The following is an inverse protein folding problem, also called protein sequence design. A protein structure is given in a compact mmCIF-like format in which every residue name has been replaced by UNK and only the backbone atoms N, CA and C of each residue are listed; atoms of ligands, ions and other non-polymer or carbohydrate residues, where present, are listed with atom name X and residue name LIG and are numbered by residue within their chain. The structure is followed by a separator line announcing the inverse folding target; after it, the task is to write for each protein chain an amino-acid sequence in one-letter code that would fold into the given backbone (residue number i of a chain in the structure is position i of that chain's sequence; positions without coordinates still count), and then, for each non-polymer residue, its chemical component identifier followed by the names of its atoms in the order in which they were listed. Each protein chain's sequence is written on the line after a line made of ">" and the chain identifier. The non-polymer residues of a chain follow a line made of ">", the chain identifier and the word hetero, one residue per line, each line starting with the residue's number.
data_IF_842376504448
#
_entry.id   IF_842376504448
#
_cell.length_a   1.000
_cell.length_b   1.000
_cell.length_c   1.000
_cell.angle_alpha   90.00
_cell.angle_beta   90.00
_cell.angle_gamma   90.00
#
_symmetry.space_group_name_H-M   'P 1'
#
loop_
_entity.id
_entity.type
_entity.pdbx_description
1 polymer ?
#
# COMPACT_ATOMS: atom_id res chain seq x y z
N UNK A 1 -10.58 28.33 2.19
CA UNK A 1 -9.44 29.28 1.55
C UNK A 1 -8.68 28.91 0.40
N UNK A 2 -7.83 27.89 0.63
CA UNK A 2 -6.71 26.90 0.11
C UNK A 2 -7.29 26.57 -1.49
N UNK A 3 -8.69 26.17 -1.53
CA UNK A 3 -9.45 25.87 -2.76
C UNK A 3 -9.90 27.17 -3.40
N UNK A 4 -10.48 28.20 -3.00
CA UNK A 4 -10.82 29.25 -3.61
C UNK A 4 -9.27 30.18 -4.36
N UNK A 5 -8.09 29.98 -3.72
CA UNK A 5 -6.96 30.54 -3.96
C UNK A 5 -6.46 29.42 -5.21
N UNK A 6 -6.68 28.15 -5.26
CA UNK A 6 -6.46 27.42 -6.12
C UNK A 6 -7.39 28.03 -7.62
N UNK A 7 -8.46 28.24 -7.38
CA UNK A 7 -9.03 28.62 -8.25
C UNK A 7 -9.07 29.71 -9.01
N UNK A 8 -8.27 30.97 -8.17
CA UNK A 8 -8.07 32.55 -8.62
C UNK A 8 -7.00 32.24 -9.35
N UNK A 9 -5.67 31.53 -8.87
CA UNK A 9 -4.56 31.15 -9.75
C UNK A 9 -4.48 30.12 -10.95
N UNK A 10 -5.69 29.50 -11.04
CA UNK A 10 -5.86 28.78 -12.54
C UNK A 10 -6.19 29.60 -13.70
N UNK A 11 -6.72 31.02 -13.43
CA UNK A 11 -7.69 32.18 -14.11
C UNK A 11 -7.03 32.90 -14.71
N UNK A 12 -5.37 33.22 -14.51
CA UNK A 12 -5.25 34.10 -14.99
C UNK A 12 -3.62 34.15 -15.03
N UNK A 13 -2.87 34.66 -16.67
CA UNK A 13 -1.80 34.92 -16.75
C UNK A 13 -1.41 36.32 -17.03
N UNK A 14 -1.36 36.65 -15.77
CA UNK A 14 -0.92 38.19 -15.56
C UNK A 14 0.61 38.06 -14.96
N UNK A 15 1.33 39.08 -14.61
CA UNK A 15 2.68 39.51 -14.53
C UNK A 15 2.33 39.92 -13.26
N UNK A 16 1.03 40.84 -12.61
CA UNK A 16 1.56 41.44 -11.66
C UNK A 16 2.41 40.80 -10.12
N UNK A 17 2.65 41.98 -9.41
CA UNK A 17 3.48 41.39 -8.58
C UNK A 17 2.53 40.85 -7.16
N UNK A 18 1.58 41.27 -7.17
CA UNK A 18 0.12 40.94 -6.19
C UNK A 18 0.01 39.86 -6.28
N UNK A 19 -0.43 39.39 -8.14
CA UNK A 19 -0.54 37.74 -8.15
C UNK A 19 0.76 37.15 -8.01
N UNK A 20 1.39 37.17 -8.32
CA UNK A 20 2.66 36.42 -7.84
C UNK A 20 2.83 36.13 -6.39
N UNK A 21 2.73 37.11 -5.59
CA UNK A 21 2.96 36.74 -4.40
C UNK A 21 1.49 36.02 -3.53
N UNK A 22 -0.03 36.52 -4.38
CA UNK A 22 -0.94 35.34 -4.05
C UNK A 22 -0.55 33.89 -4.41
N UNK A 23 0.04 33.80 -5.13
CA UNK A 23 0.84 32.59 -6.25
C UNK A 23 1.79 31.31 -4.55
N UNK A 24 2.35 32.47 -4.40
CA UNK A 24 3.49 32.10 -3.84
C UNK A 24 2.80 31.49 -1.92
N UNK A 25 1.70 32.45 -1.80
CA UNK A 25 0.71 32.05 -0.40
C UNK A 25 0.18 31.07 -0.60
N UNK A 26 0.08 30.73 -1.71
CA UNK A 26 -1.10 29.06 -1.82
C UNK A 26 -0.11 28.51 -2.02
N UNK A 27 0.67 28.14 -2.20
CA UNK A 27 1.85 27.26 -2.08
C UNK A 27 2.50 26.87 -0.34
N UNK A 28 2.37 28.32 -0.24
CA UNK A 28 2.97 28.05 1.67
C UNK A 28 1.47 27.58 1.99
N UNK A 29 0.26 27.57 1.74
CA UNK A 29 -0.91 27.12 2.36
C UNK A 29 -0.93 26.07 2.16
N UNK A 30 -0.68 25.49 1.11
CA UNK A 30 -0.64 24.12 0.45
C UNK A 30 0.38 23.00 1.96
N UNK A 31 1.68 23.67 1.13
CA UNK A 31 3.01 23.29 2.29
C UNK A 31 2.41 22.79 3.87
N UNK A 32 2.09 23.47 4.42
CA UNK A 32 1.75 23.97 5.78
C UNK A 32 0.38 22.70 5.99
N UNK A 33 -0.50 23.00 5.22
CA UNK A 33 -1.63 21.55 5.32
C UNK A 33 -1.19 20.22 5.43
N UNK A 34 -0.36 20.11 4.00
CA UNK A 34 0.58 18.58 3.82
C UNK A 34 1.54 18.64 4.88
N UNK A 35 1.79 19.21 5.49
CA UNK A 35 2.94 18.97 6.93
C UNK A 35 2.21 19.15 8.25
N UNK A 36 0.60 19.18 7.95
CA UNK A 36 -0.08 18.71 9.38
C UNK A 36 -1.43 18.42 9.24
N UNK A 37 -1.00 17.33 10.74
CA UNK A 37 -2.24 15.82 10.83
C UNK A 37 -3.85 16.73 10.76
N UNK A 38 -3.80 18.14 11.71
CA UNK A 38 -5.18 18.48 11.79
C UNK A 38 -5.16 19.32 10.22
N UNK A 39 -4.75 19.64 9.27
CA UNK A 39 -4.83 19.98 7.94
C UNK A 39 -5.42 18.87 6.97
N UNK A 40 -4.71 17.73 7.05
CA UNK A 40 -4.90 16.51 6.27
C UNK A 40 -6.76 15.78 6.78
N UNK A 41 -7.00 16.04 8.22
CA UNK A 41 -8.27 15.53 8.48
C UNK A 41 -9.48 16.46 8.35
N UNK A 42 -8.95 17.91 8.12
CA UNK A 42 -10.21 18.75 7.97
C UNK A 42 -10.41 18.66 6.04
N UNK A 43 -9.41 18.07 5.11
CA UNK A 43 -9.44 17.53 3.75
C UNK A 43 -9.96 16.64 3.57
N UNK A 44 -10.06 15.46 4.70
CA UNK A 44 -11.07 14.15 5.11
C UNK A 44 -12.54 14.49 5.15
N UNK A 45 -12.64 15.17 5.54
CA UNK A 45 -13.71 15.67 6.36
C UNK A 45 -14.61 16.46 5.15
N UNK A 46 -14.07 16.77 4.08
CA UNK A 46 -14.79 17.03 2.99
C UNK A 46 -15.09 16.04 2.14
N UNK A 47 -15.05 14.70 1.79
CA UNK A 47 -15.53 13.77 1.06
C UNK A 47 -16.66 13.44 1.67
N UNK A 48 -17.24 13.95 2.50
CA UNK A 48 -19.02 13.64 3.09
C UNK A 48 -20.00 14.64 2.25
N UNK A 49 -19.44 15.34 1.07
CA UNK A 49 -20.42 16.32 0.63
C UNK A 49 -20.53 15.76 -1.09
N UNK A 50 -21.97 15.20 -0.81
CA UNK A 50 -22.97 15.10 -1.76
C UNK A 50 -22.19 15.77 -3.51
N UNK A 51 -21.18 16.47 -3.38
CA UNK A 51 -20.96 16.74 -4.58
C UNK A 51 -19.73 17.12 -4.98
N UNK A 52 -18.82 16.08 -4.41
CA UNK A 52 -17.37 15.83 -4.72
C UNK A 52 -16.80 16.84 -4.95
N UNK A 53 -17.15 18.31 -4.02
CA UNK A 53 -16.11 19.41 -4.06
C UNK A 53 -14.66 19.34 -4.43
N UNK A 54 -13.89 18.59 -3.44
CA UNK A 54 -12.63 17.84 -3.90
C UNK A 54 -11.87 17.62 -4.75
N UNK A 55 -12.28 16.29 -5.61
CA UNK A 55 -12.31 15.44 -6.65
C UNK A 55 -12.37 17.24 -7.99
N UNK A 56 -13.32 18.24 -7.84
CA UNK A 56 -13.28 19.03 -9.02
C UNK A 56 -12.73 20.11 -9.21
N UNK A 57 -12.11 20.36 -7.83
CA UNK A 57 -11.45 21.47 -7.47
C UNK A 57 -9.89 20.76 -7.54
N UNK A 58 -9.92 19.54 -7.38
CA UNK A 58 -8.25 19.01 -7.46
C UNK A 58 -8.18 19.17 -8.87
N UNK A 59 -9.19 18.42 -9.84
CA UNK A 59 -9.45 18.43 -11.44
C UNK A 59 -8.73 19.80 -11.99
N UNK A 60 -9.60 20.65 -11.15
CA UNK A 60 -9.64 22.32 -12.27
C UNK A 60 -8.14 23.16 -11.96
N UNK A 61 -7.79 22.80 -10.40
CA UNK A 61 -6.03 22.80 -10.38
C UNK A 61 -5.43 22.51 -10.91
N UNK A 62 -4.86 21.42 -11.57
CA UNK A 62 -4.42 20.00 -12.29
C UNK A 62 -4.73 21.16 -14.33
N UNK A 63 -5.55 22.34 -14.00
CA UNK A 63 -5.23 22.60 -15.57
C UNK A 63 -4.03 23.34 -15.61
N UNK A 64 -3.68 24.12 -14.18
CA UNK A 64 -2.63 25.41 -14.03
C UNK A 64 -1.41 25.04 -14.67
N UNK A 65 -0.94 26.08 -16.01
CA UNK A 65 0.32 25.83 -16.37
C UNK A 65 1.69 25.89 -16.05
N UNK A 66 1.55 26.34 -14.44
CA UNK A 66 2.66 26.41 -13.73
C UNK A 66 2.99 25.07 -12.97
N UNK A 67 4.29 24.93 -13.24
CA UNK A 67 4.73 23.27 -12.61
C UNK A 67 4.74 23.31 -11.26
N UNK A 68 5.00 24.69 -10.55
CA UNK A 68 4.96 24.94 -9.03
C UNK A 68 3.75 24.80 -8.51
N UNK A 69 2.78 24.98 -8.60
CA UNK A 69 1.03 24.53 -8.58
C UNK A 69 0.87 23.39 -8.55
N UNK A 70 1.74 22.57 -9.69
CA UNK A 70 1.13 21.74 -9.79
C UNK A 70 2.15 20.40 -9.24
N UNK A 71 2.85 20.42 -9.01
CA UNK A 71 3.88 19.65 -7.42
C UNK A 71 3.40 20.06 -6.23
N UNK A 72 2.70 20.92 -6.25
CA UNK A 72 2.64 21.04 -4.81
C UNK A 72 1.06 20.17 -4.44
N UNK A 73 -0.04 20.50 -5.38
CA UNK A 73 -0.69 19.53 -5.43
C UNK A 73 -0.30 18.31 -5.64
N UNK A 74 0.14 18.04 -6.46
CA UNK A 74 0.45 16.06 -6.27
C UNK A 74 1.06 15.47 -5.68
N UNK A 75 2.14 16.22 -4.48
CA UNK A 75 3.18 16.41 -3.06
C UNK A 75 1.66 15.67 -2.33
N UNK A 76 0.76 16.82 -2.29
CA UNK A 76 -0.60 16.77 -1.43
C UNK A 76 -1.63 15.82 -1.72
N UNK A 77 -1.98 15.13 -2.87
CA UNK A 77 -2.25 14.08 -3.48
C UNK A 77 -1.48 12.41 -2.66
N UNK A 78 -0.01 12.70 -2.71
CA UNK A 78 0.90 11.55 -2.48
C UNK A 78 0.78 11.72 -1.00
N UNK A 79 0.77 12.80 -0.29
CA UNK A 79 0.87 12.21 0.83
C UNK A 79 -0.59 12.48 1.70
N UNK A 80 -1.58 12.48 1.32
CA UNK A 80 -2.97 11.86 1.20
C UNK A 80 -3.14 10.18 1.45
N UNK A 81 -2.44 9.72 -0.30
CA UNK A 81 -2.94 8.63 -0.23
C UNK A 81 -1.52 7.77 0.98
N UNK A 82 -0.66 8.65 1.15
CA UNK A 82 0.04 7.55 2.80
C UNK A 82 -0.62 7.84 3.93
N UNK A 83 -1.34 8.91 3.98
CA UNK A 83 -1.63 9.44 5.39
C UNK A 83 -2.82 8.78 5.87
N UNK A 84 -4.01 8.08 4.89
CA UNK A 84 -4.91 7.17 5.19
C UNK A 84 -5.56 6.85 4.11
N UNK A 85 -6.29 5.55 4.30
CA UNK A 85 -7.48 4.79 3.31
C UNK A 85 -8.19 5.51 3.06
N UNK A 86 -8.74 6.33 3.58
CA UNK A 86 -9.53 8.04 3.08
C UNK A 86 -9.34 8.67 1.84
N UNK A 87 -7.87 9.36 2.38
CA UNK A 87 -6.98 9.70 1.16
C UNK A 87 -6.83 9.45 -0.05
N UNK A 88 -6.11 8.01 0.56
CA UNK A 88 -5.68 7.41 -1.14
C UNK A 88 -6.96 7.43 -1.86
N UNK A 89 -8.76 7.28 -1.34
CA UNK A 89 -9.90 7.24 -2.30
C UNK A 89 -10.21 8.10 -3.11
N UNK A 90 -9.68 9.59 -2.60
CA UNK A 90 -9.96 10.59 -2.01
C UNK A 90 -9.06 11.26 -3.39
N UNK A 91 -7.48 10.60 -3.50
CA UNK A 91 -7.04 11.27 -4.66
C UNK A 91 -7.56 10.04 -5.50
N UNK A 92 -7.61 8.94 -5.77
CA UNK A 92 -7.94 8.33 -6.73
C UNK A 92 -9.94 8.93 -7.36
N UNK A 93 -10.01 9.49 -6.48
CA UNK A 93 -11.43 10.12 -6.93
C UNK A 93 -11.05 11.90 -7.39
N UNK A 94 -10.40 11.99 -7.20
CA UNK A 94 -9.38 13.51 -8.42
C UNK A 94 -9.28 12.92 -9.43
N UNK A 95 -8.59 12.03 -9.42
CA UNK A 95 -7.73 11.85 -10.39
C UNK A 95 -8.87 11.21 -11.82
N UNK A 96 -9.90 10.27 -11.24
CA UNK A 96 -10.96 9.51 -12.16
C UNK A 96 -11.97 11.29 -12.85
N UNK A 97 -12.02 12.00 -11.76
CA UNK A 97 -12.79 13.28 -11.95
C UNK A 97 -11.98 14.08 -12.96
N UNK A 98 -11.17 14.27 -12.87
CA UNK A 98 -9.88 14.86 -14.39
C UNK A 98 -10.27 14.36 -15.42
N UNK A 99 -9.68 12.68 -15.38
CA UNK A 99 -9.66 11.89 -16.69
C UNK A 99 -10.68 12.18 -17.42
N UNK A 100 -12.40 11.91 -16.75
CA UNK A 100 -13.52 12.30 -17.65
C UNK A 100 -14.26 13.87 -17.66
N UNK A 101 -13.24 14.69 -17.12
CA UNK A 101 -13.28 15.89 -17.80
C UNK A 101 -12.44 15.98 -19.09
N UNK A 102 -10.67 15.71 -19.18
CA UNK A 102 -10.41 15.70 -19.92
C UNK A 102 -10.51 14.70 -20.95
N UNK A 103 -10.93 13.49 -20.66
CA UNK A 103 -11.55 12.78 -21.81
C UNK A 103 -10.38 11.80 -22.03
N UNK A 104 -9.86 11.42 -20.81
CA UNK A 104 -8.76 10.68 -20.96
C UNK A 104 -9.14 9.48 -21.39
N UNK A 105 -8.02 8.35 -21.80
CA UNK A 105 -8.49 7.12 -21.92
C UNK A 105 -8.70 6.37 -20.55
N UNK A 106 -7.64 6.53 -19.76
CA UNK A 106 -7.44 5.94 -18.43
C UNK A 106 -7.34 7.00 -17.14
N UNK A 107 -7.59 5.90 -15.92
CA UNK A 107 -7.53 7.17 -14.86
C UNK A 107 -6.20 7.64 -14.56
N UNK A 108 -4.90 7.01 -14.83
CA UNK A 108 -3.54 6.66 -14.61
C UNK A 108 -3.29 7.72 -15.75
N UNK A 109 -3.86 8.10 -16.73
CA UNK A 109 -3.17 8.71 -17.74
C UNK A 109 -2.27 10.51 -17.60
N UNK A 110 -3.25 10.71 -16.88
CA UNK A 110 -2.54 12.32 -16.86
C UNK A 110 -1.11 12.02 -15.92
N UNK A 111 -0.52 11.25 -15.05
CA UNK A 111 0.16 11.45 -14.63
C UNK A 111 1.72 10.95 -15.52
N UNK A 112 1.14 9.39 -16.27
CA UNK A 112 2.40 9.14 -17.28
C UNK A 112 2.30 10.29 -18.34
N UNK A 113 1.12 10.52 -18.99
CA UNK A 113 1.73 12.11 -19.75
C UNK A 113 2.12 12.90 -19.30
N UNK A 114 2.20 13.38 -18.36
CA UNK A 114 3.05 14.63 -17.66
C UNK A 114 4.52 14.39 -17.19
N UNK A 115 4.80 13.06 -17.21
CA UNK A 115 6.05 12.03 -16.89
C UNK A 115 6.95 12.38 -17.94
N UNK A 116 5.88 11.85 -19.59
CA UNK A 116 6.34 11.87 -20.24
C UNK A 116 7.08 13.07 -21.25
N UNK A 117 6.41 14.14 -21.06
CA UNK A 117 5.64 15.81 -21.52
C UNK A 117 6.89 16.98 -21.10
N UNK A 118 6.78 16.29 -19.48
CA UNK A 118 7.41 17.60 -19.05
C UNK A 118 8.97 17.70 -19.07
N UNK A 119 9.38 19.17 -18.94
CA UNK A 119 11.09 19.23 -19.65
C UNK A 119 11.82 19.18 -17.81
N UNK A 120 11.02 19.66 -16.70
CA UNK A 120 11.82 19.72 -15.56
C UNK A 120 11.49 18.32 -14.08
N UNK A 121 12.99 17.72 -14.48
CA UNK A 121 13.35 16.78 -13.96
C UNK A 121 12.60 16.43 -12.19
N UNK A 122 12.46 17.43 -11.63
CA UNK A 122 11.66 17.54 -10.30
C UNK A 122 10.47 17.29 -10.33
N UNK A 123 9.97 18.21 -11.28
CA UNK A 123 8.34 17.82 -10.94
C UNK A 123 8.01 16.42 -11.49
N UNK A 124 8.97 16.01 -12.78
CA UNK A 124 8.99 14.13 -12.91
C UNK A 124 8.88 13.49 -11.25
N UNK A 125 10.00 14.01 -10.84
CA UNK A 125 10.14 13.18 -9.42
C UNK A 125 9.34 13.01 -8.77
N UNK A 126 7.96 14.29 -8.54
CA UNK A 126 7.31 14.26 -7.96
C UNK A 126 5.90 13.72 -7.84
N UNK A 127 5.66 13.45 -9.77
CA UNK A 127 4.95 12.60 -10.28
C UNK A 127 5.34 10.88 -10.35
N UNK A 128 6.73 10.52 -10.07
CA UNK A 128 6.82 9.30 -9.84
C UNK A 128 6.58 9.18 -8.42
N UNK A 129 6.64 9.72 -7.12
CA UNK A 129 6.56 9.88 -5.89
C UNK A 129 4.88 9.42 -5.99
N UNK A 130 4.24 10.32 -6.64
CA UNK A 130 2.81 10.15 -6.68
C UNK A 130 2.20 8.93 -7.22
N UNK A 131 2.85 8.12 -8.10
CA UNK A 131 2.70 7.02 -9.06
C UNK A 131 3.21 5.70 -7.67
N UNK A 132 4.29 5.81 -6.82
CA UNK A 132 4.90 5.23 -5.97
C UNK A 132 3.71 5.20 -4.84
N UNK A 133 3.24 6.49 -4.37
CA UNK A 133 2.26 6.60 -3.06
C UNK A 133 1.00 6.14 -3.67
N UNK A 134 0.55 6.21 -4.66
CA UNK A 134 -0.25 5.12 -5.49
C UNK A 134 -0.43 3.80 -5.03
N UNK A 135 0.38 3.14 -5.77
CA UNK A 135 0.50 1.69 -5.79
C UNK A 135 0.58 1.01 -4.56
N UNK A 136 1.52 1.80 -3.81
CA UNK A 136 1.76 1.01 -2.40
C UNK A 136 1.12 1.72 -1.34
N UNK A 137 0.46 2.24 -1.52
CA UNK A 137 -0.99 2.92 0.00
C UNK A 137 -2.17 1.40 0.10
N UNK A 138 -2.08 0.47 -1.11
CA UNK A 138 -2.91 -0.50 -0.49
C UNK A 138 -2.08 -1.53 0.07
N UNK A 139 -2.82 -1.78 1.31
CA UNK A 139 -2.23 -3.38 2.43
C UNK A 139 -2.65 -4.87 1.63
N UNK A 140 -3.42 -4.68 0.36
CA UNK A 140 -3.50 -5.88 -0.43
C UNK A 140 -3.12 -6.11 -1.44
N UNK A 141 -1.98 -7.43 -1.87
CA UNK A 141 -1.62 -7.63 -2.61
C UNK A 141 -1.84 -7.42 -4.56
N UNK A 142 -3.30 -8.06 -4.28
CA UNK A 142 -4.25 -7.85 -5.37
C UNK A 142 -4.58 -6.74 -5.76
N UNK A 143 -4.98 -5.86 -4.87
CA UNK A 143 -4.92 -4.09 -5.13
C UNK A 143 -3.87 -3.62 -6.07
N UNK A 144 -2.82 -3.71 -5.45
CA UNK A 144 -1.94 -3.44 -5.61
C UNK A 144 -1.70 -3.93 -7.20
N UNK A 145 -1.33 -4.35 -7.25
CA UNK A 145 -1.42 -5.50 -8.56
C UNK A 145 -2.35 -5.01 -9.57
N UNK A 146 -3.30 -5.34 -9.37
CA UNK A 146 -4.09 -4.62 -10.34
C UNK A 146 -3.93 -2.70 -10.25
N UNK A 147 -3.84 -1.96 -9.33
CA UNK A 147 -3.40 -0.74 -9.90
C UNK A 147 -2.01 -0.83 -10.70
N UNK A 148 -1.16 -1.84 -10.50
CA UNK A 148 0.66 -1.30 -11.02
C UNK A 148 0.12 -1.97 -12.21
N UNK A 149 -0.31 -3.08 -12.80
CA UNK A 149 -1.34 -3.28 -14.13
C UNK A 149 -1.85 -2.34 -14.98
N UNK A 150 -2.83 -1.25 -14.49
CA UNK A 150 -3.35 -0.29 -15.24
C UNK A 150 -2.24 0.60 -15.68
N UNK A 151 -1.16 0.86 -14.61
CA UNK A 151 0.02 1.57 -14.99
C UNK A 151 0.72 1.11 -16.22
N UNK A 152 1.50 -0.18 -15.52
CA UNK A 152 2.01 -1.08 -17.02
C UNK A 152 1.47 -0.65 -18.29
N UNK A 153 0.00 -1.06 -18.63
CA UNK A 153 -0.64 -0.99 -19.50
C UNK A 153 -0.40 0.19 -19.92
N UNK A 154 -0.50 1.44 -19.52
CA UNK A 154 -0.26 2.81 -20.12
C UNK A 154 1.21 3.01 -20.91
N UNK A 155 1.68 2.08 -20.18
CA UNK A 155 3.34 2.16 -20.42
C UNK A 155 4.30 2.77 -19.41
N UNK A 156 3.96 3.02 -18.46
CA UNK A 156 4.70 3.39 -17.49
C UNK A 156 5.97 2.88 -17.48
N UNK A 157 6.55 1.84 -17.97
CA UNK A 157 7.66 1.02 -17.95
C UNK A 157 9.05 1.46 -18.87
N UNK A 158 8.16 1.92 -20.39
CA UNK A 158 8.94 2.62 -21.22
C UNK A 158 9.11 4.10 -20.70
N UNK A 159 8.54 4.68 -20.39
CA UNK A 159 8.38 5.87 -19.37
C UNK A 159 9.25 5.91 -18.54
N UNK A 160 9.62 4.95 -17.57
CA UNK A 160 10.70 5.05 -16.45
C UNK A 160 12.12 4.51 -16.98
N UNK A 161 12.03 4.07 -17.90
CA UNK A 161 13.32 3.68 -18.99
C UNK A 161 13.75 5.05 -19.27
N UNK A 162 12.92 5.97 -20.44
CA UNK A 162 13.17 6.88 -20.29
C UNK A 162 13.92 8.29 -19.56
N UNK A 163 13.08 7.94 -18.05
CA UNK A 163 13.40 9.18 -16.96
C UNK A 163 14.40 8.78 -16.54
N UNK A 164 15.29 7.83 -16.99
CA UNK A 164 16.99 7.28 -16.08
C UNK A 164 18.31 7.85 -16.94
N UNK A 165 17.70 7.73 -18.08
CA UNK A 165 18.33 8.46 -18.85
C UNK A 165 18.67 10.42 -18.25
N UNK A 166 18.22 10.85 -17.99
CA UNK A 166 18.44 11.66 -16.85
C UNK A 166 19.20 12.03 -15.94
N UNK A 167 19.56 10.88 -14.95
CA UNK A 167 20.80 11.08 -14.72
C UNK A 167 20.35 11.48 -12.91
N UNK A 168 19.22 11.85 -12.54
CA UNK A 168 18.96 12.42 -11.70
C UNK A 168 19.01 11.29 -10.59
N UNK A 169 19.48 11.87 -9.07
CA UNK A 169 19.83 10.64 -8.38
C UNK A 169 17.89 10.45 -7.62
N UNK A 170 17.68 11.67 -7.71
CA UNK A 170 16.00 11.50 -6.53
C UNK A 170 15.18 10.89 -7.22
N UNK A 171 15.01 10.94 -8.66
CA UNK A 171 14.38 10.51 -9.91
C UNK A 171 14.59 9.27 -10.10
N UNK A 172 15.96 8.66 -10.13
CA UNK A 172 16.24 7.14 -10.00
C UNK A 172 15.65 6.46 -8.83
N UNK A 173 15.85 7.21 -7.67
CA UNK A 173 15.11 6.45 -6.40
C UNK A 173 13.93 6.15 -6.35
N UNK A 174 13.48 7.17 -7.07
CA UNK A 174 11.42 6.76 -7.09
C UNK A 174 11.28 6.02 -8.46
N UNK A 175 12.57 5.70 -9.22
CA UNK A 175 11.91 4.61 -10.55
C UNK A 175 12.44 3.19 -9.80
N UNK A 176 13.75 3.23 -9.20
CA UNK A 176 14.05 1.80 -8.14
C UNK A 176 12.82 1.53 -7.52
N UNK A 177 12.15 2.30 -6.92
CA UNK A 177 11.35 2.02 -5.74
C UNK A 177 9.55 1.59 -6.36
N UNK A 178 9.68 1.58 -7.75
CA UNK A 178 8.52 1.14 -8.60
C UNK A 178 8.56 -0.26 -8.86
N UNK A 179 10.05 -0.33 -9.47
CA UNK A 179 10.94 -1.75 -10.29
C UNK A 179 11.11 -2.60 -8.67
N UNK A 180 11.67 -2.74 -7.66
CA UNK A 180 11.68 -3.45 -6.23
C UNK A 180 10.18 -3.97 -6.02
N UNK A 181 9.43 -2.97 -5.83
CA UNK A 181 8.00 -3.15 -5.50
C UNK A 181 7.17 -3.89 -6.65
N UNK A 182 7.71 -3.49 -7.93
CA UNK A 182 6.89 -4.58 -8.69
C UNK A 182 7.52 -6.34 -8.55
N UNK A 183 8.61 -6.19 -8.46
CA UNK A 183 9.24 -7.39 -8.21
C UNK A 183 8.80 -8.21 -7.33
N UNK A 184 8.98 -7.65 -5.87
CA UNK A 184 8.20 -8.07 -4.77
C UNK A 184 6.78 -8.56 -4.90
N UNK A 185 6.31 -8.24 -5.23
CA UNK A 185 4.89 -8.33 -5.54
C UNK A 185 4.29 -9.50 -6.50
N UNK A 186 5.06 -9.40 -7.58
CA UNK A 186 5.28 -10.79 -8.71
C UNK A 186 5.84 -11.79 -8.06
N UNK A 187 7.40 -11.56 -6.92
CA UNK A 187 7.36 -12.89 -6.33
C UNK A 187 6.02 -13.64 -5.34
N UNK A 188 5.42 -12.61 -4.21
CA UNK A 188 4.31 -12.80 -3.71
C UNK A 188 3.30 -13.35 -3.84
N UNK A 189 2.84 -13.06 -5.81
CA UNK A 189 1.96 -13.83 -6.48
C UNK A 189 2.50 -15.23 -6.65
N UNK A 190 3.92 -15.40 -7.04
CA UNK A 190 3.72 -16.25 -7.75
C UNK A 190 3.91 -17.88 -6.62
N UNK A 191 3.94 -16.95 -5.60
CA UNK A 191 4.22 -18.04 -4.18
C UNK A 191 2.96 -18.38 -3.46
N UNK A 192 1.98 -17.44 -3.78
CA UNK A 192 0.24 -17.45 -3.61
C UNK A 192 -0.17 -17.97 -4.50
N UNK A 193 0.22 -18.34 -5.66
CA UNK A 193 -0.05 -19.62 -6.62
C UNK A 193 0.41 -21.04 -6.68
N UNK A 194 1.84 -21.16 -6.30
CA UNK A 194 2.43 -22.27 -5.61
C UNK A 194 1.96 -22.84 -4.09
N UNK A 195 0.96 -22.11 -3.56
CA UNK A 195 0.31 -22.69 -2.37
C UNK A 195 -1.00 -23.29 -2.87
N UNK A 196 -1.62 -22.20 -3.88
CA UNK A 196 -2.96 -22.91 -4.12
C UNK A 196 -2.92 -23.99 -5.11
N UNK A 197 -1.25 -24.43 -5.96
CA UNK A 197 -1.65 -25.86 -6.93
C UNK A 197 -0.92 -26.76 -6.05
N UNK A 198 -0.83 -26.48 -4.65
CA UNK A 198 -0.61 -28.00 -3.80
C UNK A 198 -1.05 -29.08 -4.31
N UNK A 199 -1.44 -30.61 -4.68
CA UNK A 199 -2.14 -31.46 -4.56
C UNK A 199 -2.20 -32.03 -3.13
N UNK A 200 -3.52 -31.89 -2.53
CA UNK A 200 -3.64 -32.20 -1.12
C UNK A 200 -3.53 -33.88 -1.12
N UNK A 201 -3.75 -34.28 -2.22
CA UNK A 201 -3.85 -35.71 -2.14
C UNK A 201 -2.37 -36.80 -2.18
N UNK A 202 -1.33 -35.71 -2.31
CA UNK A 202 -0.03 -35.79 -2.66
C UNK A 202 0.62 -35.83 -1.04
N UNK A 203 0.95 -36.50 -0.36
CA UNK A 203 2.07 -36.46 1.09
C UNK A 203 3.11 -35.73 1.28
N UNK A 204 3.74 -35.95 -0.14
CA UNK A 204 5.15 -34.78 -0.66
C UNK A 204 5.07 -33.90 -1.19
N UNK A 205 3.65 -33.59 -1.70
CA UNK A 205 3.89 -32.31 -2.19
C UNK A 205 3.26 -31.33 -1.03
N UNK A 206 2.73 -31.73 -0.12
CA UNK A 206 1.93 -31.14 0.74
C UNK A 206 3.50 -30.72 1.85
N UNK A 207 4.21 -32.12 2.11
CA UNK A 207 5.58 -31.86 3.16
C UNK A 207 6.45 -30.77 2.31
N UNK A 208 6.52 -30.79 1.46
CA UNK A 208 7.34 -29.47 0.56
C UNK A 208 7.14 -28.46 0.71
N UNK A 209 5.24 -27.76 0.37
CA UNK A 209 4.69 -26.89 1.05
C UNK A 209 4.58 -26.72 2.38
N UNK A 210 4.46 -27.25 2.83
CA UNK A 210 4.62 -26.91 4.61
C UNK A 210 6.02 -26.64 4.75
N UNK A 211 7.24 -27.08 4.71
CA UNK A 211 8.31 -26.94 4.77
C UNK A 211 8.53 -25.77 3.68
N UNK A 212 8.40 -25.29 2.87
CA UNK A 212 8.73 -23.78 2.12
C UNK A 212 8.04 -22.50 3.02
N UNK A 213 6.79 -23.31 3.67
CA UNK A 213 6.31 -21.85 4.70
C UNK A 213 6.94 -21.63 5.63
N UNK A 214 7.81 -22.84 6.31
CA UNK A 214 8.40 -22.72 7.51
C UNK A 214 10.21 -22.62 7.26
N UNK A 215 10.67 -22.69 6.31
CA UNK A 215 11.94 -22.75 6.11
C UNK A 215 12.79 -21.56 6.82
N UNK A 216 11.84 -20.25 6.42
CA UNK A 216 12.91 -19.32 6.71
C UNK A 216 12.23 -18.15 8.06
N UNK A 217 11.43 -18.92 8.99
CA UNK A 217 10.76 -18.72 10.26
C UNK A 217 10.82 -19.09 11.33
N UNK A 218 11.13 -18.51 12.23
CA UNK A 218 11.69 -19.42 13.40
C UNK A 218 10.48 -20.60 13.78
N UNK A 219 9.70 -20.84 13.09
CA UNK A 219 8.69 -21.89 13.48
C UNK A 219 9.10 -23.77 12.51
N UNK A 220 10.11 -23.30 11.83
CA UNK A 220 11.04 -23.97 11.72
C UNK A 220 11.46 -25.35 12.54
N UNK A 221 12.19 -24.46 13.78
CA UNK A 221 12.23 -25.28 14.96
C UNK A 221 11.08 -25.78 15.44
N UNK A 222 9.77 -25.75 15.70
CA UNK A 222 8.83 -26.15 16.14
C UNK A 222 8.19 -27.37 15.20
N UNK A 223 8.45 -26.63 13.71
CA UNK A 223 8.01 -27.80 12.80
C UNK A 223 8.78 -29.14 12.89
N UNK A 224 9.96 -29.13 13.08
CA UNK A 224 11.01 -30.09 13.17
C UNK A 224 10.64 -30.96 14.17
N UNK A 225 10.32 -30.37 15.65
CA UNK A 225 9.97 -31.22 16.37
C UNK A 225 8.88 -31.95 16.13
N UNK A 226 8.00 -31.62 15.57
CA UNK A 226 6.67 -32.27 14.80
C UNK A 226 6.85 -32.83 14.73
N UNK A 227 7.67 -33.13 13.24
CA UNK A 227 8.05 -34.49 12.40
C UNK A 227 8.73 -35.60 13.29
N UNK A 228 9.75 -34.98 13.91
CA UNK A 228 10.51 -35.90 14.86
C UNK A 228 9.86 -36.55 16.07
N UNK A 229 8.54 -36.05 16.09
CA UNK A 229 8.07 -36.80 17.22
C UNK A 229 6.90 -37.70 16.22
N UNK A 230 6.53 -37.64 15.26
CA UNK A 230 5.69 -38.17 14.27
C UNK A 230 6.68 -39.37 13.96
N UNK A 231 8.19 -39.10 13.68
CA UNK A 231 9.10 -40.27 13.18
C UNK A 231 9.05 -41.34 14.34
N UNK A 232 8.98 -40.71 15.46
CA UNK A 232 8.90 -42.16 16.36
C UNK A 232 7.76 -42.59 16.64
N UNK A 233 6.67 -42.75 16.49
CA UNK A 233 5.79 -44.02 16.18
C UNK A 233 5.83 -44.69 15.18
N UNK A 234 6.09 -46.04 16.24
CA UNK A 234 6.30 -47.41 15.60
C UNK A 234 4.96 -47.95 14.69
N UNK A 235 4.88 -47.83 13.27
CA UNK A 235 4.09 -48.44 12.49
C UNK A 235 3.61 -49.80 13.05
N UNK A 236 4.52 -51.25 13.68
CA UNK A 236 4.37 -51.78 13.61
C UNK A 236 3.17 -52.35 15.26
N UNK A 237 3.07 -51.44 15.70
CA UNK A 237 2.36 -51.85 16.59
C UNK A 237 0.92 -51.46 16.79
N UNK A 238 0.19 -52.18 17.63
CA UNK A 238 -1.32 -52.51 17.76
C UNK A 238 -2.15 -50.99 17.70
N UNK A 239 -1.98 -50.32 18.91
CA UNK A 239 -1.93 -48.69 19.04
C UNK A 239 -1.35 -48.04 18.20
N UNK A 240 -0.75 -47.99 16.83
CA UNK A 240 -0.13 -46.92 16.18
C UNK A 240 -1.50 -46.15 15.43
N UNK A 241 -2.30 -46.81 15.16
CA UNK A 241 -3.48 -46.44 14.05
C UNK A 241 -4.55 -45.33 15.34
N UNK A 242 -4.22 -45.79 16.18
CA UNK A 242 -5.28 -44.99 16.90
C UNK A 242 -4.37 -43.57 17.85
N UNK A 243 -2.92 -43.61 17.91
CA UNK A 243 -1.89 -42.48 17.97
C UNK A 243 -2.32 -41.85 16.58
N UNK A 244 -2.15 -41.78 15.64
CA UNK A 244 -2.09 -41.38 14.43
C UNK A 244 -3.76 -40.94 13.92
N UNK A 245 -4.49 -41.46 14.33
CA UNK A 245 -6.22 -40.84 14.59
C UNK A 245 -6.45 -40.09 15.65
N UNK A 246 -5.64 -39.88 16.68
CA UNK A 246 -5.62 -39.06 17.54
C UNK A 246 -5.18 -37.55 17.40
N UNK A 247 -3.94 -37.80 16.67
CA UNK A 247 -3.01 -36.42 16.35
C UNK A 247 -4.16 -35.95 15.29
N UNK A 248 -4.58 -36.45 14.46
CA UNK A 248 -5.57 -36.10 13.21
C UNK A 248 -6.45 -35.27 13.63
N UNK A 249 -7.00 -35.51 14.56
CA UNK A 249 -7.94 -35.20 15.44
C UNK A 249 -8.35 -33.67 15.97
N UNK A 250 -6.63 -33.72 16.63
CA UNK A 250 -6.42 -32.73 17.38
C UNK A 250 -5.65 -31.30 16.32
N UNK A 251 -5.00 -31.83 15.19
CA UNK A 251 -4.77 -31.17 14.06
C UNK A 251 -5.79 -30.47 13.30
N UNK A 252 -6.85 -31.09 13.42
CA UNK A 252 -8.41 -30.68 12.77
C UNK A 252 -8.93 -29.40 13.78
N UNK A 253 -8.93 -30.02 15.46
CA UNK A 253 -9.73 -28.87 16.06
C UNK A 253 -8.69 -27.83 15.87
N UNK A 254 -7.65 -27.64 16.08
CA UNK A 254 -6.73 -26.37 16.29
C UNK A 254 -6.77 -25.63 15.06
N UNK A 255 -6.74 -26.03 13.87
CA UNK A 255 -6.55 -25.36 12.58
C UNK A 255 -8.37 -25.02 12.33
N UNK A 256 -9.75 -25.55 13.00
CA UNK A 256 -10.86 -25.01 12.96
C UNK A 256 -11.13 -24.23 13.50
N UNK A 257 -10.26 -24.35 14.64
CA UNK A 257 -10.75 -23.01 15.97
C UNK A 257 -10.27 -21.63 15.61
N UNK A 258 -9.10 -21.70 14.46
CA UNK A 258 -8.69 -20.82 14.09
C UNK A 258 -9.72 -19.94 13.02
N UNK A 259 -10.50 -20.61 12.28
CA UNK A 259 -11.29 -20.00 11.18
C UNK A 259 -12.40 -19.43 11.94
N UNK A 260 -13.24 -20.50 12.72
CA UNK A 260 -14.14 -19.81 13.53
C UNK A 260 -14.28 -18.82 14.70
N UNK A 261 -13.42 -17.93 14.84
CA UNK A 261 -13.74 -16.66 15.73
C UNK A 261 -14.92 -16.36 15.82
N UNK A 262 -16.12 -17.04 15.85
CA UNK A 262 -17.64 -16.09 16.27
C UNK A 262 -18.41 -16.99 16.84
N UNK A 263 -18.56 -18.28 16.64
CA UNK A 263 -19.58 -19.38 17.66
C UNK A 263 -19.42 -20.73 17.61
N UNK A 264 -19.00 -20.51 19.08
CA UNK A 264 -20.00 -21.61 20.40
C UNK A 264 -19.00 -21.92 21.51
N UNK A 265 -19.33 -21.21 22.90
CA UNK A 265 -19.05 -21.36 23.91
C UNK A 265 -19.33 -23.14 24.22
N UNK A 266 -18.45 -23.03 25.15
CA UNK A 266 -18.75 -24.42 26.11
C UNK A 266 -18.18 -25.76 25.47
N UNK A 267 -17.29 -26.28 25.29
CA UNK A 267 -16.78 -27.73 26.58
C UNK A 267 -15.20 -27.92 26.80
N UNK A 268 -14.99 -27.35 27.79
CA UNK A 268 -14.33 -27.50 29.01
C UNK A 268 -14.05 -28.97 29.04
N UNK A 269 -12.70 -29.31 29.26
CA UNK A 269 -11.92 -29.29 29.99
C UNK A 269 -10.17 -29.62 29.88
N UNK A 270 -9.40 -29.07 29.44
CA UNK A 270 -8.03 -29.46 28.92
C UNK A 270 -6.94 -28.18 28.52
N UNK A 271 -7.94 -27.47 28.02
CA UNK A 271 -7.00 -26.18 27.33
C UNK A 271 -7.16 -24.76 27.70
N UNK A 272 -7.02 -25.01 29.11
CA UNK A 272 -6.88 -23.82 29.96
C UNK A 272 -5.26 -22.65 29.72
N UNK A 273 -4.46 -23.37 29.13
CA UNK A 273 -3.28 -23.28 28.99
C UNK A 273 -3.17 -22.47 27.54
N UNK A 274 -3.67 -23.60 26.70
CA UNK A 274 -3.47 -22.66 25.18
C UNK A 274 -4.04 -21.58 24.74
N UNK A 275 -5.70 -22.13 24.76
CA UNK A 275 -6.69 -20.67 24.95
C UNK A 275 -6.07 -19.73 25.46
N UNK A 276 -5.49 -19.25 26.73
CA UNK A 276 -5.21 -18.21 27.25
C UNK A 276 -3.86 -17.71 26.81
N UNK A 277 -3.04 -18.40 26.49
CA UNK A 277 -1.54 -17.94 25.54
C UNK A 277 -2.14 -17.48 24.29
N UNK A 278 -3.09 -18.18 22.93
CA UNK A 278 -3.37 -17.82 22.25
C UNK A 278 -4.47 -16.36 21.99
N UNK A 279 -5.00 -16.15 23.43
CA UNK A 279 -5.68 -14.79 23.48
C UNK A 279 -4.84 -13.62 24.08
N UNK A 280 -3.91 -14.14 24.87
CA UNK A 280 -2.40 -12.93 25.31
C UNK A 280 -1.75 -13.07 23.77
N UNK A 281 -1.46 -13.90 22.66
CA UNK A 281 -1.05 -13.42 21.81
C UNK A 281 -1.63 -13.15 21.00
N UNK A 282 -2.59 -12.91 20.71
CA UNK A 282 -3.62 -11.80 20.22
C UNK A 282 -4.10 -10.68 20.56
N UNK A 283 -4.10 -10.68 21.90
CA UNK A 283 -4.42 -9.31 22.42
C UNK A 283 -2.46 -8.50 22.03
N UNK A 284 -1.32 -9.61 22.44
CA UNK A 284 0.20 -8.90 22.11
C UNK A 284 0.08 -8.26 20.43
N UNK A 285 -0.71 -9.10 19.80
CA UNK A 285 -1.02 -9.30 17.82
C UNK A 285 -1.70 -7.60 17.70
N UNK A 286 -2.72 -7.51 18.62
CA UNK A 286 -3.63 -6.10 18.64
C UNK A 286 -2.80 -5.55 19.14
N UNK A 287 -2.32 -5.10 20.12
CA UNK A 287 -1.50 -3.97 20.54
C UNK A 287 0.17 -4.06 19.67
N UNK A 288 0.98 -4.99 18.93
CA UNK A 288 1.41 -4.94 17.81
C UNK A 288 0.84 -4.07 16.62
N UNK A 289 -0.04 -4.49 15.95
CA UNK A 289 -0.97 -3.82 15.44
C UNK A 289 -1.38 -2.55 15.44
N UNK A 290 -1.25 -2.25 17.16
CA UNK A 290 -1.70 -0.91 17.21
C UNK A 290 0.05 0.05 17.26
N UNK A 291 0.43 -0.58 17.54
CA UNK A 291 1.89 -0.43 17.76
C UNK A 291 2.36 -0.49 16.22
N UNK A 292 2.07 -1.12 15.04
CA UNK A 292 2.60 -0.74 13.63
C UNK A 292 1.85 0.02 13.26
N UNK A 293 0.58 0.11 13.81
CA UNK A 293 -0.34 1.59 13.23
C UNK A 293 0.61 2.74 13.68
N UNK A 294 1.38 2.73 15.01
CA UNK A 294 2.34 4.14 15.35
C UNK A 294 3.51 4.16 14.65
N UNK A 295 3.85 3.00 14.87
CA UNK A 295 5.40 2.30 13.98
C UNK A 295 5.01 3.26 12.68
N UNK A 296 3.88 2.71 11.75
CA UNK A 296 3.70 3.50 9.92
C UNK A 296 3.21 5.02 10.40
N UNK A 297 3.30 5.41 11.68
CA UNK A 297 3.75 7.00 11.77
C UNK A 297 5.33 7.45 12.09
N UNK A 298 6.08 6.47 11.99
CA UNK A 298 7.08 6.87 12.28
C UNK A 298 7.66 6.43 11.14
N UNK A 299 7.56 5.20 9.83
CA UNK A 299 7.61 4.87 8.67
C UNK A 299 6.99 5.70 7.76
N UNK A 300 5.81 6.85 8.42
CA UNK A 300 4.85 7.64 7.53
C UNK A 300 5.94 9.16 7.56
N UNK A 301 6.65 9.52 8.35
CA UNK A 301 7.79 10.27 8.62
C UNK A 301 9.09 9.72 7.41
N UNK A 302 9.24 8.62 7.83
CA UNK A 302 10.92 8.18 7.30
C UNK A 302 10.59 7.70 5.20
N UNK A 303 9.38 7.05 5.40
CA UNK A 303 8.85 6.43 3.95
C UNK A 303 8.47 8.05 3.25
N UNK A 304 7.60 9.03 4.04
CA UNK A 304 7.77 10.40 3.17
C UNK A 304 8.70 11.20 3.26
N UNK A 305 9.39 10.93 3.68
CA UNK A 305 10.94 11.32 3.46
C UNK A 305 11.51 10.62 2.23
N UNK A 306 11.39 9.19 2.09
CA UNK A 306 12.17 8.67 0.66
C UNK A 306 11.18 8.95 -0.23
N UNK A 307 10.15 9.27 -0.39
CA UNK A 307 9.39 9.77 -1.28
C UNK A 307 9.35 11.31 -1.63
N UNK A 308 8.66 11.99 -0.43
CA UNK A 308 8.18 13.40 -0.92
C UNK A 308 9.85 14.23 -0.42
N UNK A 309 10.95 13.80 0.05
CA UNK A 309 12.08 14.70 0.68
C UNK A 309 12.86 14.57 0.00
N UNK A 310 13.72 14.18 -1.54
CA UNK A 310 14.47 14.49 -1.88
C UNK A 310 14.67 15.80 -2.71
N UNK A 311 13.49 16.21 -3.35
CA UNK A 311 13.51 17.83 -4.15
C UNK A 311 13.69 19.01 -2.88
N UNK A 312 14.57 18.53 -1.67
CA UNK A 312 15.14 19.65 -1.01
C UNK A 312 16.50 20.11 -0.52
N UNK A 313 17.57 20.07 -2.03
CA UNK A 313 18.35 20.95 -1.96
C UNK A 313 18.72 22.26 -2.27
#
# INVERSE_FOLDING_TARGET
>A
LLFQCLKNLSSRESFHLSEMVLRLECIMCIREVVNSQTGLDCLLKTKGRKDNIFGRRFASALENKNLMVKMQIFELLSALCVYSREGFYLTLDALETYRTWRKLPYRFSLLVNELRSANLVTYRTTLMALVNAVVVANEGLQERVRIRNDFVYIGILDTISTLREEGDPDLNLQCDIFEEELTADSEAMEEQRKAASVDISDPEALFKAILSRVDNSPLCSSFLSVLYNLFLIDTSQARSEQIWNSIERLVQQVTQTDTQGTKSSVRRESSLHLTSTIHRERERERERERDRQTDRQTDYFNYANVILFVSVG
#
